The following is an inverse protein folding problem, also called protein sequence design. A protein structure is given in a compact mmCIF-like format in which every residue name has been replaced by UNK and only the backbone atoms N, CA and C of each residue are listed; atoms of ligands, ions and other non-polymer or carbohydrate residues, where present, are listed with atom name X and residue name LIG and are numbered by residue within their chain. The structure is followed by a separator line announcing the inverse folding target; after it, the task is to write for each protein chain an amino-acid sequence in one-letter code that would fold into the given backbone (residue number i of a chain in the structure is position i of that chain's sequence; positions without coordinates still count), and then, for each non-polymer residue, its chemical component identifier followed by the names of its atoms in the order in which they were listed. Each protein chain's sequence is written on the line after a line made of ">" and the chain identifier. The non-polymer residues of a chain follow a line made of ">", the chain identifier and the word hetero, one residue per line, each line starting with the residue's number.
data_IF_653967836496
#
_entry.id   IF_653967836496
#
_cell.length_a   1.000
_cell.length_b   1.000
_cell.length_c   1.000
_cell.angle_alpha   90.00
_cell.angle_beta   90.00
_cell.angle_gamma   90.00
#
_symmetry.space_group_name_H-M   'P 1'
#
loop_
_entity.id
_entity.type
_entity.pdbx_description
1 polymer ?
#
# COMPACT_ATOMS: atom_id res chain seq x y z
N UNK A 1 53.78 59.54 38.95
CA UNK A 1 53.53 60.99 38.37
C UNK A 1 52.91 61.18 37.61
N UNK A 2 52.13 61.66 37.16
CA UNK A 2 51.21 62.25 36.35
C UNK A 2 50.55 61.89 35.51
N UNK A 3 49.33 62.26 35.54
CA UNK A 3 48.49 62.84 34.97
C UNK A 3 47.84 63.68 33.66
N UNK A 4 47.06 63.18 32.72
CA UNK A 4 45.90 64.11 32.28
C UNK A 4 46.16 64.39 30.72
N UNK A 5 44.91 63.99 30.46
CA UNK A 5 43.66 64.67 30.05
C UNK A 5 43.70 64.72 28.42
N UNK A 6 42.94 64.64 27.56
CA UNK A 6 41.95 66.11 27.18
C UNK A 6 41.23 65.70 25.69
N UNK A 7 39.77 65.35 26.26
CA UNK A 7 38.58 66.32 25.15
C UNK A 7 38.28 65.66 23.97
N UNK A 8 36.94 65.41 24.11
CA UNK A 8 36.02 65.85 23.45
C UNK A 8 36.75 65.73 21.49
N UNK A 9 35.72 64.59 21.12
CA UNK A 9 34.88 65.24 19.36
C UNK A 9 33.66 64.34 19.66
N UNK A 10 32.90 65.00 20.10
CA UNK A 10 31.33 64.32 19.73
C UNK A 10 31.29 64.34 18.06
N UNK A 11 30.79 63.01 17.77
CA UNK A 11 30.85 62.24 16.42
C UNK A 11 29.21 62.02 16.96
N UNK A 12 28.54 62.73 15.75
CA UNK A 12 27.42 61.95 15.40
C UNK A 12 27.01 60.60 14.90
N UNK A 13 26.98 60.03 15.39
CA UNK A 13 26.72 58.41 14.97
C UNK A 13 24.96 58.82 14.45
N UNK A 14 24.81 58.98 13.39
CA UNK A 14 23.57 58.59 12.64
C UNK A 14 23.00 57.34 12.64
N UNK A 15 21.90 57.16 13.97
CA UNK A 15 21.19 55.96 13.54
C UNK A 15 20.36 56.27 12.09
N UNK A 16 21.04 55.37 11.36
CA UNK A 16 20.15 54.54 9.98
C UNK A 16 19.24 54.02 10.52
N UNK A 17 18.36 53.84 10.82
CA UNK A 17 17.50 52.77 11.15
C UNK A 17 16.97 52.52 10.10
N UNK A 18 17.52 51.25 9.85
CA UNK A 18 16.83 50.06 9.34
C UNK A 18 15.51 49.94 9.24
N UNK A 19 14.82 50.50 8.74
CA UNK A 19 13.27 50.16 8.44
C UNK A 19 13.61 48.49 7.55
N UNK A 20 13.03 48.09 8.45
CA UNK A 20 13.14 46.12 8.19
C UNK A 20 11.78 46.48 7.34
N UNK A 21 11.74 46.36 6.00
CA UNK A 21 10.59 45.94 5.55
C UNK A 21 9.73 45.47 5.97
N UNK A 22 8.84 44.96 6.06
CA UNK A 22 7.87 43.39 6.48
C UNK A 22 7.92 42.66 5.55
N UNK A 23 8.78 41.43 5.65
CA UNK A 23 8.81 40.37 4.56
C UNK A 23 7.47 40.20 4.50
N UNK A 24 6.84 40.48 3.67
CA UNK A 24 5.76 40.26 2.69
C UNK A 24 5.43 38.56 2.88
N UNK A 25 5.08 38.17 3.97
CA UNK A 25 5.05 36.82 4.21
C UNK A 25 4.40 36.53 2.97
N UNK A 26 4.28 35.91 1.56
CA UNK A 26 4.16 35.34 0.39
C UNK A 26 2.86 34.94 0.96
N UNK A 27 1.37 34.85 0.89
CA UNK A 27 0.14 33.93 1.20
C UNK A 27 -0.06 32.69 0.76
N UNK A 28 0.71 31.80 1.41
CA UNK A 28 0.49 30.45 0.93
C UNK A 28 -0.75 30.29 0.20
N UNK A 29 -0.59 30.02 -1.13
CA UNK A 29 -1.88 29.68 -1.95
C UNK A 29 -2.74 28.62 -1.59
N UNK A 30 -4.06 29.12 -1.29
CA UNK A 30 -4.78 27.90 -1.15
C UNK A 30 -5.32 27.23 -2.12
N UNK A 31 -5.17 25.55 -2.32
CA UNK A 31 -5.62 24.65 -3.02
C UNK A 31 -6.09 23.37 -2.82
N UNK A 32 -7.08 22.61 -3.79
CA UNK A 32 -8.02 22.12 -3.69
C UNK A 32 -7.76 20.94 -4.97
N UNK A 33 -7.65 19.54 -4.25
CA UNK A 33 -7.51 18.39 -4.95
C UNK A 33 -8.83 17.56 -4.74
N UNK A 34 -8.85 16.46 -5.74
CA UNK A 34 -10.12 15.33 -5.38
C UNK A 34 -8.91 14.34 -5.43
N UNK A 35 -9.38 13.63 -4.57
CA UNK A 35 -8.77 12.24 -4.39
C UNK A 35 -9.83 11.29 -4.43
N UNK A 36 -9.57 10.06 -5.86
CA UNK A 36 -10.16 8.85 -5.95
C UNK A 36 -9.87 7.91 -5.66
N UNK A 37 -10.51 7.07 -4.68
CA UNK A 37 -10.22 5.75 -4.33
C UNK A 37 -10.80 4.19 -4.82
N UNK A 38 -10.26 3.47 -4.70
CA UNK A 38 -10.91 1.96 -4.68
C UNK A 38 -11.49 1.37 -4.07
N UNK A 39 -12.23 1.97 -2.62
CA UNK A 39 -12.69 1.62 -1.63
C UNK A 39 -14.12 2.09 -1.64
N UNK A 40 -15.05 1.40 -1.13
CA UNK A 40 -16.13 1.47 -0.42
C UNK A 40 -15.79 2.29 0.70
N UNK A 41 -17.29 3.19 1.26
CA UNK A 41 -17.19 3.56 2.66
C UNK A 41 -17.08 2.82 4.22
N UNK A 42 -17.38 1.76 3.66
CA UNK A 42 -17.88 0.40 4.29
C UNK A 42 -16.30 -0.01 5.36
N UNK A 43 -15.61 0.42 4.55
CA UNK A 43 -14.45 -0.67 4.58
C UNK A 43 -13.76 1.22 5.38
N UNK A 44 -13.64 1.00 7.03
CA UNK A 44 -13.05 2.09 7.60
C UNK A 44 -11.57 2.22 7.53
N UNK A 45 -11.07 0.81 7.63
CA UNK A 45 -9.58 0.77 7.68
C UNK A 45 -8.71 1.07 6.18
N UNK A 46 -9.40 1.22 4.84
CA UNK A 46 -9.17 1.39 3.62
C UNK A 46 -9.54 3.08 3.31
N UNK A 47 -11.02 3.29 3.34
CA UNK A 47 -11.57 4.45 3.04
C UNK A 47 -11.13 5.44 3.95
N UNK A 48 -11.67 4.98 5.05
CA UNK A 48 -11.36 5.85 6.95
C UNK A 48 -9.63 6.36 6.02
N UNK A 49 -8.58 5.34 5.79
CA UNK A 49 -7.63 5.87 5.67
C UNK A 49 -6.79 6.78 4.51
N UNK A 50 -7.74 6.95 3.72
CA UNK A 50 -7.91 7.60 2.52
C UNK A 50 -8.52 9.17 3.60
N UNK A 51 -9.35 8.75 3.61
CA UNK A 51 -10.19 10.21 4.79
C UNK A 51 -8.84 11.12 5.68
N UNK A 52 -8.29 10.15 6.14
CA UNK A 52 -7.20 10.37 7.38
C UNK A 52 -5.75 11.06 6.77
N UNK A 53 -5.78 10.88 5.66
CA UNK A 53 -5.02 11.31 4.61
C UNK A 53 -4.90 12.80 4.41
N UNK A 54 -6.56 12.40 3.67
CA UNK A 54 -6.95 14.57 3.57
C UNK A 54 -7.02 15.47 4.69
N UNK A 55 -7.49 14.76 6.13
CA UNK A 55 -7.81 15.74 7.22
C UNK A 55 -5.87 15.36 7.50
N UNK A 56 -5.41 14.57 7.16
CA UNK A 56 -3.56 15.17 8.09
C UNK A 56 -3.14 16.29 7.16
N UNK A 57 -3.00 16.50 5.90
CA UNK A 57 -2.83 17.45 4.70
C UNK A 57 -3.51 18.72 5.09
N UNK A 58 -4.47 18.76 5.14
CA UNK A 58 -5.24 19.87 5.94
C UNK A 58 -5.07 20.61 7.35
N UNK A 59 -4.86 19.86 7.99
CA UNK A 59 -4.14 19.84 9.76
C UNK A 59 -3.01 20.85 9.31
N UNK A 60 -1.74 20.38 8.60
CA UNK A 60 -0.50 20.52 7.94
C UNK A 60 -0.28 21.65 7.75
N UNK A 61 -1.29 22.34 7.05
CA UNK A 61 -1.52 23.07 5.96
C UNK A 61 -2.38 24.64 6.54
N UNK A 62 -2.68 24.33 7.54
CA UNK A 62 -3.87 25.59 8.31
C UNK A 62 -4.61 25.66 7.52
N UNK A 63 -5.09 24.42 6.74
CA UNK A 63 -6.76 24.41 6.12
C UNK A 63 -5.99 24.66 4.61
N UNK A 64 -5.24 25.27 3.93
CA UNK A 64 -5.10 26.19 2.86
C UNK A 64 -4.50 24.70 1.92
N UNK A 65 -4.38 23.84 2.25
CA UNK A 65 -4.37 22.54 1.16
C UNK A 65 -5.22 21.68 1.49
N UNK A 66 -6.50 21.99 1.04
CA UNK A 66 -7.46 20.63 0.78
C UNK A 66 -7.84 19.73 -0.24
N UNK A 67 -7.91 18.15 0.30
CA UNK A 67 -8.00 16.90 -0.34
C UNK A 67 -9.57 16.76 -0.40
N UNK A 68 -10.38 16.70 -1.28
CA UNK A 68 -11.23 15.92 -0.67
C UNK A 68 -11.53 14.26 -1.64
N UNK A 69 -11.62 13.94 -0.52
CA UNK A 69 -12.03 12.14 -0.78
C UNK A 69 -13.09 11.74 -1.61
N UNK A 70 -12.94 10.83 -2.45
CA UNK A 70 -14.41 10.06 -2.93
C UNK A 70 -14.06 8.49 -2.97
N UNK A 71 -15.12 7.88 -2.32
CA UNK A 71 -15.45 6.17 -2.88
C UNK A 71 -15.08 5.71 -4.06
N UNK A 72 -14.67 4.51 -4.01
CA UNK A 72 -14.96 3.89 -5.85
C UNK A 72 -15.61 4.04 -5.71
N UNK A 73 -15.68 4.21 -7.44
CA UNK A 73 -16.80 4.60 -8.38
C UNK A 73 -17.72 5.75 -8.26
N UNK A 74 -17.44 6.94 -7.31
CA UNK A 74 -17.85 8.00 -6.92
C UNK A 74 -17.59 8.98 -8.13
N UNK A 75 -16.75 9.03 -8.75
CA UNK A 75 -16.03 10.26 -9.66
C UNK A 75 -14.85 9.84 -10.78
N UNK A 76 -14.49 8.01 -10.23
CA UNK A 76 -13.86 7.45 -11.37
C UNK A 76 -14.09 5.83 -11.22
N UNK A 77 -14.17 4.97 -12.10
CA UNK A 77 -14.71 3.64 -11.76
C UNK A 77 -13.26 3.14 -11.38
N UNK A 78 -12.89 2.14 -10.74
CA UNK A 78 -11.79 1.49 -9.78
C UNK A 78 -10.81 0.99 -10.68
N UNK A 79 -10.91 0.75 -11.86
CA UNK A 79 -9.83 0.45 -12.61
C UNK A 79 -9.34 1.40 -13.30
N UNK A 80 -10.23 2.77 -13.96
CA UNK A 80 -9.26 3.76 -14.51
C UNK A 80 -8.77 4.39 -13.37
N UNK A 81 -8.52 4.30 -11.86
CA UNK A 81 -7.91 5.38 -11.16
C UNK A 81 -6.50 5.91 -11.62
N UNK A 82 -5.46 4.88 -12.12
CA UNK A 82 -4.24 5.43 -12.66
C UNK A 82 -4.30 6.24 -13.99
N UNK A 83 -5.58 5.66 -14.54
CA UNK A 83 -5.14 6.34 -16.00
C UNK A 83 -5.73 7.46 -15.28
N UNK A 84 -6.81 8.06 -14.89
CA UNK A 84 -7.50 9.10 -14.46
C UNK A 84 -6.50 10.10 -13.47
N UNK A 85 -5.52 9.71 -12.63
CA UNK A 85 -4.36 10.34 -12.49
C UNK A 85 -3.39 11.25 -13.63
N UNK A 86 -2.90 9.88 -13.81
CA UNK A 86 -2.47 10.26 -15.31
C UNK A 86 -2.26 11.14 -16.32
N UNK A 87 -3.91 11.08 -16.94
CA UNK A 87 -4.10 12.38 -17.84
C UNK A 87 -4.61 13.58 -16.75
N UNK A 88 -4.29 13.52 -15.29
CA UNK A 88 -5.08 15.11 -14.81
C UNK A 88 -6.15 15.19 -14.57
N UNK A 89 -7.14 14.07 -14.68
CA UNK A 89 -8.65 14.67 -14.70
C UNK A 89 -8.92 14.39 -13.16
N UNK A 90 -8.11 13.74 -12.51
CA UNK A 90 -7.73 13.73 -10.87
C UNK A 90 -6.71 14.06 -10.40
N UNK A 91 -6.38 15.03 -9.00
CA UNK A 91 -4.93 15.07 -8.89
C UNK A 91 -4.06 14.04 -8.20
N UNK A 92 -5.46 13.27 -7.11
CA UNK A 92 -4.26 11.85 -6.57
C UNK A 92 -5.48 10.66 -6.48
N UNK A 93 -4.84 9.62 -6.34
CA UNK A 93 -5.88 8.65 -5.95
C UNK A 93 -5.62 8.17 -4.71
N UNK A 94 -5.69 6.82 -4.44
CA UNK A 94 -5.51 5.81 -2.77
C UNK A 94 -6.12 4.84 -3.48
N UNK A 95 -5.01 4.03 -3.75
CA UNK A 95 -5.20 2.53 -4.10
C UNK A 95 -4.46 1.55 -4.05
N UNK A 96 -4.23 0.19 -4.61
CA UNK A 96 -3.68 -0.93 -4.33
C UNK A 96 -3.10 -0.93 -5.60
N UNK A 97 -1.50 -0.70 -6.14
CA UNK A 97 -1.04 -0.53 -7.15
C UNK A 97 -1.41 -1.57 -8.49
N UNK A 98 -1.57 -2.86 -7.44
CA UNK A 98 -1.03 -4.39 -8.29
C UNK A 98 -2.99 -4.32 -9.08
N UNK A 99 -3.74 -4.03 -9.04
CA UNK A 99 -5.04 -3.84 -9.55
C UNK A 99 -4.63 -3.42 -10.69
N UNK A 100 -3.58 -2.62 -11.19
CA UNK A 100 -3.14 -2.14 -12.60
C UNK A 100 -2.45 -2.86 -13.16
N UNK A 101 -1.46 -3.86 -13.11
CA UNK A 101 -0.70 -4.99 -13.25
C UNK A 101 -1.13 -5.12 -14.91
N UNK A 102 -2.38 -4.96 -15.01
CA UNK A 102 -2.86 -4.89 -16.78
C UNK A 102 -2.50 -3.94 -17.63
N UNK A 103 -2.08 -2.90 -17.11
CA UNK A 103 -0.88 -1.65 -17.92
C UNK A 103 0.32 -2.05 -17.61
N UNK A 104 1.23 -2.16 -16.53
CA UNK A 104 2.31 -2.50 -16.34
C UNK A 104 2.62 -3.11 -15.04
N UNK A 105 2.85 -4.48 -15.90
CA UNK A 105 3.25 -5.23 -14.69
C UNK A 105 4.29 -4.86 -13.45
N UNK A 106 5.33 -4.33 -13.49
CA UNK A 106 5.94 -3.74 -12.83
C UNK A 106 5.47 -2.57 -12.08
N UNK A 107 4.24 -2.43 -11.86
CA UNK A 107 3.63 -1.82 -10.77
C UNK A 107 2.86 -2.33 -9.41
N UNK A 108 3.40 -3.71 -10.02
CA UNK A 108 3.47 -5.05 -8.11
C UNK A 108 4.46 -4.39 -7.23
N UNK A 109 5.63 -4.58 -7.96
CA UNK A 109 6.82 -3.55 -7.12
C UNK A 109 6.51 -2.61 -6.35
N UNK A 110 5.49 -1.65 -6.11
CA UNK A 110 4.93 -0.84 -5.16
C UNK A 110 3.84 -1.43 -4.08
N UNK A 111 3.47 -2.35 -4.55
CA UNK A 111 2.45 -2.74 -3.27
C UNK A 111 2.86 -3.77 -2.81
N UNK A 112 3.14 -5.29 -3.50
CA UNK A 112 4.05 -6.66 -2.77
C UNK A 112 4.00 -7.44 -4.29
N UNK A 113 4.87 -8.62 -3.94
CA UNK A 113 5.40 -9.41 -4.91
C UNK A 113 4.97 -10.63 -4.20
N UNK A 114 4.63 -11.84 -4.87
CA UNK A 114 4.52 -13.52 -3.88
C UNK A 114 5.63 -13.88 -3.42
N UNK A 115 5.50 -14.37 -2.45
CA UNK A 115 6.58 -14.78 -1.35
C UNK A 115 7.65 -14.04 -1.38
N UNK A 116 7.09 -12.55 -1.21
CA UNK A 116 7.92 -11.65 -1.23
C UNK A 116 8.51 -10.39 0.33
N UNK A 117 8.19 -9.30 0.11
CA UNK A 117 8.83 -9.54 1.54
C UNK A 117 7.39 -8.94 2.42
N UNK A 118 7.54 -8.39 3.50
CA UNK A 118 6.64 -8.39 4.65
C UNK A 118 6.38 -6.79 4.42
N UNK A 119 5.61 -6.44 5.23
CA UNK A 119 5.36 -4.90 5.91
C UNK A 119 6.37 -3.69 6.09
N UNK A 120 7.13 -4.44 7.12
CA UNK A 120 8.71 -3.81 7.21
C UNK A 120 9.43 -3.78 6.57
N UNK A 121 9.74 -5.23 5.79
CA UNK A 121 10.58 -5.08 4.66
C UNK A 121 10.79 -4.31 3.63
N UNK A 122 9.69 -3.86 3.54
CA UNK A 122 8.58 -3.54 2.26
C UNK A 122 9.35 -2.21 2.51
N UNK A 123 8.81 -1.71 3.55
CA UNK A 123 9.10 -0.25 3.98
C UNK A 123 10.59 0.48 3.56
N UNK A 124 11.16 -0.93 4.14
CA UNK A 124 13.12 -0.45 4.56
C UNK A 124 13.25 -0.51 2.50
N UNK A 125 12.75 -1.48 1.91
CA UNK A 125 13.01 -1.40 0.79
C UNK A 125 12.85 -0.30 -0.07
N UNK A 126 11.69 0.19 0.26
CA UNK A 126 11.40 1.78 -0.41
C UNK A 126 11.95 2.55 0.29
N UNK A 127 12.05 2.88 1.15
CA UNK A 127 13.20 3.70 1.88
C UNK A 127 14.57 4.44 1.79
N UNK A 128 14.91 2.87 1.99
CA UNK A 128 16.45 2.82 2.13
C UNK A 128 17.04 1.85 1.36
N UNK A 129 16.16 0.93 0.32
CA UNK A 129 17.00 0.23 -0.10
C UNK A 129 17.26 -0.07 -2.00
N UNK A 130 16.26 1.31 -2.02
CA UNK A 130 16.58 2.32 -3.70
C UNK A 130 15.32 1.75 -4.19
N UNK A 131 13.98 1.11 -3.74
CA UNK A 131 12.92 0.69 -4.04
C UNK A 131 12.36 1.94 -4.99
N UNK A 132 11.75 3.19 -3.59
CA UNK A 132 11.02 4.11 -4.00
C UNK A 132 12.00 4.93 -5.81
N UNK A 133 13.25 4.89 -5.43
CA UNK A 133 13.63 5.31 -6.92
C UNK A 133 13.08 4.72 -8.06
N UNK A 134 13.74 3.17 -8.32
CA UNK A 134 13.00 2.24 -9.21
C UNK A 134 11.48 2.55 -9.47
N UNK A 135 10.74 2.51 -8.78
CA UNK A 135 9.20 2.73 -8.94
C UNK A 135 9.09 4.13 -9.31
N UNK A 136 9.72 5.06 -8.75
CA UNK A 136 9.20 6.71 -9.20
C UNK A 136 9.76 6.52 -10.45
N UNK A 137 10.87 6.24 -11.38
CA UNK A 137 11.07 6.28 -12.69
C UNK A 137 10.08 5.46 -13.84
N UNK A 138 9.39 4.36 -13.12
CA UNK A 138 8.61 3.65 -13.79
C UNK A 138 7.42 4.93 -14.05
N UNK A 139 6.76 5.03 -12.87
CA UNK A 139 5.92 5.91 -12.62
C UNK A 139 5.82 7.62 -13.29
N UNK A 140 7.06 7.79 -13.40
CA UNK A 140 7.24 9.32 -13.75
C UNK A 140 7.38 9.07 -15.51
N UNK A 141 7.13 8.17 -16.29
CA UNK A 141 6.90 7.61 -17.86
C UNK A 141 5.48 7.37 -18.09
N UNK A 142 4.74 7.61 -16.67
CA UNK A 142 2.88 7.59 -16.88
C UNK A 142 2.18 8.92 -16.10
N UNK A 143 3.58 10.32 -16.13
CA UNK A 143 2.95 10.98 -15.46
C UNK A 143 2.52 11.49 -13.95
N UNK A 144 2.94 10.11 -13.26
CA UNK A 144 2.92 10.72 -11.94
C UNK A 144 3.76 10.12 -10.93
N UNK A 145 3.72 10.88 -9.66
CA UNK A 145 4.88 10.55 -8.49
C UNK A 145 3.81 9.78 -7.40
N UNK A 146 4.51 8.58 -6.91
CA UNK A 146 3.72 7.49 -6.11
C UNK A 146 4.51 8.07 -4.86
N UNK A 147 3.91 7.76 -3.76
CA UNK A 147 4.08 7.88 -2.22
C UNK A 147 3.54 6.60 -1.67
N UNK A 148 4.44 5.63 -0.61
CA UNK A 148 3.66 4.33 -0.07
C UNK A 148 2.72 5.52 0.91
N UNK A 149 1.64 4.89 0.95
CA UNK A 149 0.58 5.71 2.11
C UNK A 149 -0.52 4.56 2.66
N UNK A 150 0.45 3.32 2.95
CA UNK A 150 -0.27 2.70 3.92
C UNK A 150 0.20 1.17 3.67
N UNK A 151 -0.54 0.47 4.90
CA UNK A 151 0.34 -1.26 4.42
C UNK A 151 -0.64 -1.95 5.40
N UNK A 152 -1.49 -3.09 4.80
CA UNK A 152 -1.94 -4.24 5.05
C UNK A 152 -1.45 -5.10 5.76
N UNK A 153 -0.17 -5.18 5.93
CA UNK A 153 0.63 -6.69 6.49
C UNK A 153 0.31 -7.38 5.26
N UNK A 154 0.55 -8.65 6.27
CA UNK A 154 0.14 -10.19 5.66
C UNK A 154 -1.24 -10.29 5.52
N UNK A 155 -1.75 -10.61 4.17
CA UNK A 155 -2.76 -10.96 3.99
C UNK A 155 -3.14 -12.59 4.27
N UNK A 156 -4.62 -12.65 4.31
CA UNK A 156 -4.90 -14.28 4.64
C UNK A 156 -4.88 -14.39 3.18
N UNK A 157 -4.92 -16.07 3.05
CA UNK A 157 -5.21 -17.04 1.89
C UNK A 157 -6.56 -17.28 1.13
N UNK A 158 -7.70 -16.38 1.82
CA UNK A 158 -8.89 -16.01 1.42
C UNK A 158 -9.83 -17.44 1.32
N UNK A 159 -11.54 -17.45 1.39
CA UNK A 159 -11.98 -18.01 1.20
C UNK A 159 -12.81 -18.75 0.53
N UNK A 160 -13.00 -19.96 0.56
CA UNK A 160 -13.06 -20.78 -0.49
C UNK A 160 -14.41 -22.08 0.00
N UNK A 161 -15.23 -22.26 -0.76
CA UNK A 161 -16.69 -22.87 -0.99
C UNK A 161 -16.13 -24.26 -0.53
N UNK A 162 -14.84 -24.79 -0.92
CA UNK A 162 -14.15 -25.89 -0.80
C UNK A 162 -13.05 -26.16 -0.27
N UNK A 163 -12.67 -26.88 0.61
CA UNK A 163 -11.51 -27.34 0.82
C UNK A 163 -10.10 -27.68 -0.48
N UNK A 164 -8.78 -26.76 -0.40
CA UNK A 164 -8.09 -27.15 -0.84
C UNK A 164 -7.15 -28.51 -0.70
N UNK A 165 -7.20 -29.59 -1.13
CA UNK A 165 -5.86 -30.57 -0.38
C UNK A 165 -4.64 -31.10 -1.17
N UNK A 166 -5.14 -30.66 -2.74
CA UNK A 166 -3.80 -30.49 -3.30
C UNK A 166 -3.85 -29.92 -4.43
N UNK A 167 -2.82 -29.42 -5.04
CA UNK A 167 -2.47 -28.98 -6.23
C UNK A 167 -3.65 -28.64 -7.56
N UNK A 168 -4.25 -30.29 -7.14
CA UNK A 168 -4.80 -30.63 -8.27
C UNK A 168 -6.85 -30.00 -8.23
N UNK A 169 -6.70 -29.47 -6.77
CA UNK A 169 -8.18 -28.81 -6.78
C UNK A 169 -8.08 -27.23 -6.88
N UNK A 170 -6.77 -26.82 -7.42
CA UNK A 170 -7.07 -25.25 -8.11
C UNK A 170 -7.10 -25.35 -9.75
N UNK A 171 -6.98 -27.12 -10.22
CA UNK A 171 -7.78 -26.49 -11.41
C UNK A 171 -8.88 -26.52 -11.76
N UNK A 172 -9.13 -25.14 -12.38
CA UNK A 172 -10.58 -25.04 -13.40
C UNK A 172 -11.02 -23.67 -11.51
N UNK A 173 -10.85 -24.39 -10.87
CA UNK A 173 -11.48 -23.12 -9.60
C UNK A 173 -11.47 -21.26 -10.17
N UNK A 174 -12.39 -21.25 -10.00
CA UNK A 174 -12.82 -19.29 -10.19
C UNK A 174 -12.89 -18.57 -9.19
N UNK A 175 -11.76 -18.04 -9.34
CA UNK A 175 -11.02 -17.26 -7.81
C UNK A 175 -11.42 -15.81 -8.20
N UNK A 176 -12.02 -15.32 -7.08
CA UNK A 176 -11.50 -13.77 -7.32
C UNK A 176 -10.21 -13.66 -6.39
N UNK A 177 -8.89 -13.23 -7.05
CA UNK A 177 -8.02 -12.40 -7.24
C UNK A 177 -7.22 -11.57 -7.93
N UNK A 178 -6.98 -11.02 -8.17
CA UNK A 178 -6.03 -9.65 -8.71
C UNK A 178 -4.44 -9.82 -8.58
N UNK A 179 -3.80 -8.71 -9.14
CA UNK A 179 -2.10 -8.78 -9.00
C UNK A 179 -1.66 -9.63 -9.95
N UNK A 180 -0.42 -9.89 -9.64
CA UNK A 180 0.63 -10.91 -9.82
C UNK A 180 0.30 -12.37 -9.17
N UNK A 181 -0.05 -12.51 -8.22
CA UNK A 181 -1.21 -13.56 -7.09
C UNK A 181 -1.66 -14.24 -8.21
N UNK A 182 -3.19 -13.83 -8.81
CA UNK A 182 -3.84 -13.97 -9.87
C UNK A 182 -3.00 -14.79 -10.74
N UNK A 183 -2.25 -14.10 -11.61
CA UNK A 183 -1.34 -14.62 -12.65
C UNK A 183 -0.52 -15.66 -12.15
N UNK A 184 0.29 -16.20 -11.10
CA UNK A 184 0.57 -17.24 -10.69
C UNK A 184 -0.75 -18.95 -10.18
N UNK A 185 -1.46 -17.98 -9.86
CA UNK A 185 -2.74 -19.14 -9.39
C UNK A 185 -3.42 -19.43 -11.09
N UNK A 186 -3.20 -18.85 -12.30
CA UNK A 186 -3.09 -19.05 -13.67
C UNK A 186 -2.39 -19.72 -13.95
N UNK A 187 -1.26 -20.11 -13.50
CA UNK A 187 -0.03 -21.24 -14.01
C UNK A 187 -0.38 -22.33 -13.53
N UNK A 188 -1.27 -22.49 -12.55
CA UNK A 188 -1.44 -23.46 -11.37
C UNK A 188 -3.29 -24.09 -11.95
N UNK A 189 -3.42 -23.36 -12.90
CA UNK A 189 -4.66 -23.96 -13.57
C UNK A 189 -6.12 -22.87 -12.96
N UNK A 190 -6.25 -22.01 -12.41
CA UNK A 190 -7.25 -21.24 -11.41
C UNK A 190 -7.60 -20.80 -12.87
N UNK A 191 -8.54 -20.07 -12.22
CA UNK A 191 -9.33 -19.19 -13.90
C UNK A 191 -9.50 -18.12 -12.57
N UNK A 192 -8.55 -16.80 -12.52
CA UNK A 192 -8.48 -15.45 -11.54
C UNK A 192 -9.67 -15.15 -12.32
N UNK A 193 -10.30 -13.88 -11.27
CA UNK A 193 -11.14 -13.07 -11.69
C UNK A 193 -11.31 -11.87 -10.75
N UNK A 194 -10.95 -10.52 -11.45
CA UNK A 194 -11.11 -9.36 -10.90
C UNK A 194 -12.13 -8.70 -10.38
N UNK A 195 -12.95 -8.63 -9.71
CA UNK A 195 -14.28 -8.34 -8.95
C UNK A 195 -14.17 -7.36 -8.10
N UNK A 196 -14.76 -6.28 -8.00
CA UNK A 196 -14.81 -5.15 -7.22
C UNK A 196 -15.23 -5.76 -5.89
N UNK A 197 -14.45 -4.76 -4.84
CA UNK A 197 -15.28 -5.57 -3.67
C UNK A 197 -16.74 -5.88 -3.24
N UNK A 198 -17.62 -4.63 -3.52
CA UNK A 198 -18.99 -4.78 -3.80
C UNK A 198 -19.61 -6.07 -4.25
N UNK A 199 -18.94 -6.64 -5.25
CA UNK A 199 -19.67 -7.85 -6.37
C UNK A 199 -19.01 -9.42 -5.48
N UNK A 200 -17.97 -9.35 -4.60
CA UNK A 200 -17.82 -10.42 -4.10
C UNK A 200 -18.39 -11.39 -3.30
N UNK A 201 -19.20 -11.07 -2.45
CA UNK A 201 -20.11 -11.62 -1.92
C UNK A 201 -21.34 -12.02 -2.60
N UNK A 202 -22.14 -11.11 -3.48
CA UNK A 202 -23.06 -12.28 -4.19
C UNK A 202 -22.44 -13.13 -5.68
N UNK A 203 -20.90 -13.25 -5.82
CA UNK A 203 -20.57 -13.85 -6.57
C UNK A 203 -20.61 -15.52 -6.00
N UNK A 204 -19.88 -15.54 -4.75
CA UNK A 204 -19.48 -16.78 -4.03
C UNK A 204 -21.10 -17.19 -3.72
N UNK A 205 -22.09 -15.95 -3.68
CA UNK A 205 -23.16 -16.99 -2.98
C UNK A 205 -23.98 -17.38 -4.18
N UNK A 206 -24.00 -17.24 -5.49
CA UNK A 206 -24.45 -17.40 -6.55
C UNK A 206 -23.72 -18.86 -6.83
N UNK A 207 -22.33 -18.86 -6.31
CA UNK A 207 -21.55 -19.76 -7.09
C UNK A 207 -20.70 -19.55 -8.45
N UNK A 208 -20.90 -18.07 -8.88
CA UNK A 208 -20.04 -17.61 -10.26
C UNK A 208 -18.62 -18.02 -9.55
N UNK A 209 -18.04 -17.66 -8.64
CA UNK A 209 -17.26 -17.51 -8.23
C UNK A 209 -16.87 -19.27 -7.07
N UNK A 210 -15.42 -19.71 -6.94
CA UNK A 210 -15.40 -21.15 -5.95
C UNK A 210 -14.75 -20.33 -4.50
N UNK A 211 -13.86 -19.55 -5.01
CA UNK A 211 -12.99 -18.60 -3.91
C UNK A 211 -13.25 -17.31 -4.23
N UNK A 212 -12.81 -16.22 -3.01
CA UNK A 212 -12.08 -15.02 -3.19
C UNK A 212 -11.11 -14.52 -1.87
N UNK A 213 -10.08 -13.81 -2.31
CA UNK A 213 -9.26 -13.51 -0.99
C UNK A 213 -9.44 -11.85 -1.12
N UNK A 214 -9.54 -11.31 -0.27
CA UNK A 214 -9.95 -9.83 -0.46
C UNK A 214 -8.46 -9.38 0.54
N UNK A 215 -8.35 -9.49 2.28
CA UNK A 215 -7.52 -8.85 2.55
C UNK A 215 -7.14 -9.58 4.12
N UNK A 216 -7.98 -9.40 4.75
CA UNK A 216 -7.67 -10.39 6.48
C UNK A 216 -8.81 -10.33 6.97
N UNK A 217 -8.84 -10.84 8.39
CA UNK A 217 -10.16 -11.02 9.16
C UNK A 217 -11.10 -9.94 9.19
N UNK A 218 -10.84 -8.31 9.82
CA UNK A 218 -11.19 -7.74 9.78
C UNK A 218 -12.21 -7.25 9.11
N UNK A 219 -11.71 -6.58 7.45
CA UNK A 219 -12.52 -6.37 6.70
C UNK A 219 -13.04 -7.53 6.09
N UNK A 220 -12.90 -8.87 5.65
CA UNK A 220 -13.25 -9.95 5.52
C UNK A 220 -15.05 -10.08 6.33
N UNK A 221 -14.58 -9.92 7.23
CA UNK A 221 -15.82 -9.75 8.44
C UNK A 221 -17.00 -9.43 7.65
N UNK A 222 -16.68 -7.79 7.76
CA UNK A 222 -17.09 -6.36 6.70
C UNK A 222 -17.66 -7.02 5.62
N UNK A 223 -17.20 -7.70 4.98
CA UNK A 223 -17.88 -8.03 3.35
C UNK A 223 -18.55 -9.41 3.43
N UNK A 224 -18.87 -9.78 4.59
CA UNK A 224 -19.77 -11.18 4.77
C UNK A 224 -19.34 -12.83 4.65
N UNK A 225 -17.86 -12.36 3.77
CA UNK A 225 -17.75 -13.98 3.40
C UNK A 225 -17.42 -15.20 3.75
N UNK A 226 -17.61 -15.04 5.15
CA UNK A 226 -17.61 -16.37 6.30
C UNK A 226 -19.05 -17.01 5.86
N UNK A 227 -19.86 -16.11 5.87
CA UNK A 227 -21.15 -16.72 5.49
C UNK A 227 -21.63 -17.85 3.71
N UNK A 228 -20.88 -17.39 3.29
CA UNK A 228 -21.30 -17.97 1.79
C UNK A 228 -19.79 -18.75 1.39
N UNK A 229 -18.83 -18.60 2.05
CA UNK A 229 -17.59 -19.86 1.82
C UNK A 229 -16.66 -19.75 3.36
N UNK A 230 -17.25 -21.34 3.65
CA UNK A 230 -16.38 -22.03 5.05
C UNK A 230 -15.13 -22.07 5.19
N UNK A 231 -14.66 -22.10 4.45
CA UNK A 231 -12.95 -22.45 4.66
C UNK A 231 -12.35 -21.31 4.39
N UNK A 232 -11.50 -20.82 5.44
CA UNK A 232 -10.70 -19.43 5.04
C UNK A 232 -9.29 -19.95 5.31
N UNK A 233 -8.76 -19.69 4.63
CA UNK A 233 -7.01 -19.79 4.53
C UNK A 233 -5.90 -18.86 4.51
N UNK A 234 -5.02 -19.71 5.26
CA UNK A 234 -3.75 -19.01 5.36
C UNK A 234 -2.38 -19.69 5.00
N UNK A 235 -1.16 -18.98 4.63
CA UNK A 235 -0.93 -17.64 4.27
C UNK A 235 -1.63 -16.69 3.01
N UNK A 236 -1.71 -15.56 3.16
CA UNK A 236 -1.90 -15.14 1.27
C UNK A 236 -0.35 -15.01 1.05
N UNK A 237 0.31 -16.08 0.24
CA UNK A 237 1.34 -16.08 -0.27
C UNK A 237 1.80 -15.08 -1.72
N UNK A 238 0.81 -14.68 -2.22
CA UNK A 238 1.07 -13.17 -2.99
C UNK A 238 1.06 -12.06 -3.05
N UNK A 239 0.84 -11.76 -1.11
CA UNK A 239 0.97 -10.46 -1.10
C UNK A 239 1.47 -10.82 0.62
N UNK A 240 2.66 -10.80 0.87
CA UNK A 240 3.43 -11.03 2.54
C UNK A 240 3.40 -9.27 2.86
N UNK A 241 2.97 -8.24 1.97
CA UNK A 241 2.86 -6.91 2.18
C UNK A 241 1.69 -6.38 1.20
N UNK A 242 0.61 -5.92 1.30
CA UNK A 242 0.57 -5.21 0.47
C UNK A 242 0.15 -3.39 0.91
N UNK A 243 0.79 -3.06 0.48
CA UNK A 243 1.28 -1.43 0.39
C UNK A 243 0.08 -0.70 -0.22
N UNK A 244 -0.25 0.06 0.09
CA UNK A 244 -1.01 1.44 -0.44
C UNK A 244 -0.28 2.14 -0.76
N UNK A 245 -0.65 2.97 -2.17
CA UNK A 245 0.05 4.17 -2.52
C UNK A 245 -0.75 5.04 -2.71
N UNK A 246 -0.18 6.68 -2.81
CA UNK A 246 -1.12 7.45 -3.06
C UNK A 246 -0.45 8.14 -4.31
N UNK A 247 -0.92 7.67 -5.69
CA UNK A 247 -0.57 8.16 -6.91
C UNK A 247 -1.19 9.46 -7.10
N UNK A 248 0.06 10.71 -7.75
CA UNK A 248 -0.44 12.07 -7.90
C UNK A 248 -0.03 12.32 -9.12
N UNK A 249 -0.40 12.77 -9.31
CA UNK A 249 -0.77 13.65 -10.89
C UNK A 249 0.94 14.40 -10.74
N UNK A 250 2.04 14.02 -11.70
CA UNK A 250 3.00 15.17 -11.46
C UNK A 250 2.62 16.52 -11.97
N UNK A 251 2.16 16.96 -12.85
CA UNK A 251 2.12 18.20 -12.79
C UNK A 251 1.39 18.66 -11.80
N UNK A 252 0.21 18.58 -11.33
CA UNK A 252 -0.43 19.04 -9.96
C UNK A 252 0.71 18.74 -8.81
N UNK A 253 1.99 17.96 -8.54
CA UNK A 253 2.63 17.91 -7.73
C UNK A 253 3.46 18.48 -7.89
N UNK A 254 4.16 19.01 -9.04
CA UNK A 254 5.15 19.70 -9.31
C UNK A 254 5.01 21.52 -8.85
N UNK A 255 3.86 21.79 -9.31
CA UNK A 255 3.05 22.94 -8.77
C UNK A 255 2.71 23.10 -7.75
N UNK A 256 2.84 22.54 -6.19
CA UNK A 256 2.63 22.30 -5.17
C UNK A 256 3.68 23.03 -4.72
N UNK A 257 3.62 24.42 -3.41
CA UNK A 257 4.61 24.83 -2.70
C UNK A 257 5.79 24.08 -1.92
N UNK A 258 6.86 23.86 -1.49
CA UNK A 258 7.60 22.84 -1.01
C UNK A 258 7.16 22.51 0.91
N UNK A 259 6.43 23.70 1.37
CA UNK A 259 5.61 23.47 2.55
C UNK A 259 4.67 21.96 2.51
N UNK A 260 3.74 22.05 1.10
CA UNK A 260 2.83 21.10 0.82
C UNK A 260 3.19 20.09 0.89
N UNK A 261 4.23 20.12 -0.45
CA UNK A 261 5.04 18.50 -1.11
C UNK A 261 5.17 17.71 0.45
N UNK A 262 6.09 18.79 1.46
CA UNK A 262 6.34 17.92 2.65
C UNK A 262 5.32 17.75 3.74
N UNK A 263 4.23 17.94 3.70
CA UNK A 263 3.36 18.00 4.75
C UNK A 263 1.98 16.34 4.19
N UNK A 264 2.57 16.36 2.59
CA UNK A 264 1.86 15.16 1.73
C UNK A 264 2.77 14.22 2.40
N UNK A 265 3.98 14.16 1.96
CA UNK A 265 4.60 13.44 2.31
C UNK A 265 4.74 12.81 3.83
N UNK A 266 4.95 13.77 4.70
CA UNK A 266 4.61 13.54 6.23
C UNK A 266 3.21 12.50 6.57
N UNK A 267 2.27 13.03 6.08
CA UNK A 267 1.14 12.50 6.24
C UNK A 267 0.85 10.96 5.74
N UNK A 268 1.20 11.08 4.32
CA UNK A 268 1.86 9.99 3.83
C UNK A 268 2.52 8.84 4.78
N UNK A 269 3.69 9.23 5.13
CA UNK A 269 4.21 8.25 5.81
C UNK A 269 3.90 8.05 7.46
N UNK A 270 3.03 9.14 8.10
CA UNK A 270 1.96 8.74 9.10
C UNK A 270 0.91 7.72 9.00
N UNK A 271 0.35 7.78 7.96
CA UNK A 271 -0.47 7.04 7.73
C UNK A 271 -0.29 5.44 7.06
N UNK A 272 1.13 5.52 6.93
CA UNK A 272 1.52 4.21 6.72
C UNK A 272 1.45 3.06 7.96
N UNK A 273 2.14 3.77 8.76
CA UNK A 273 2.58 3.44 10.35
C UNK A 273 0.92 3.17 10.55
N UNK A 274 0.19 4.22 10.91
CA UNK A 274 -1.24 3.87 11.45
C UNK A 274 -1.93 2.54 10.75
N UNK A 275 -2.00 2.78 9.39
CA UNK A 275 -2.94 1.79 8.95
C UNK A 275 -2.32 0.27 9.08
N UNK A 276 -1.08 0.15 9.32
CA UNK A 276 -0.79 -1.14 10.00
C UNK A 276 -1.20 -1.67 11.16
N UNK A 277 -0.68 -0.56 12.16
CA UNK A 277 -1.24 -0.86 13.47
C UNK A 277 -2.60 -1.16 13.76
N UNK A 278 -3.08 -0.03 12.92
CA UNK A 278 -4.60 -0.99 13.32
C UNK A 278 -5.49 -2.24 12.68
N UNK A 279 -4.49 -2.72 11.37
CA UNK A 279 -5.08 -3.92 10.79
C UNK A 279 -4.77 -4.75 12.26
N UNK A 280 -2.87 -4.98 12.78
CA UNK A 280 -2.55 -5.51 13.92
C UNK A 280 -3.20 -5.94 15.05
N UNK A 281 -3.60 -4.35 15.46
CA UNK A 281 -5.31 -4.31 16.49
C UNK A 281 -6.47 -5.11 16.45
N UNK A 282 -7.03 -5.12 15.10
CA UNK A 282 -8.38 -5.78 15.01
C UNK A 282 -8.45 -7.11 14.46
N UNK A 283 -7.05 -7.56 13.70
CA UNK A 283 -6.91 -9.01 13.09
C UNK A 283 -7.46 -9.64 14.55
N UNK A 284 -6.92 -9.62 15.82
CA UNK A 284 -6.82 -10.43 16.53
C UNK A 284 -8.33 -11.28 16.42
N UNK A 285 -9.14 -9.75 17.19
CA UNK A 285 -10.79 -10.36 17.73
C UNK A 285 -11.16 -10.45 16.41
N UNK A 286 -11.28 -10.16 14.69
CA UNK A 286 -12.14 -10.04 14.22
C UNK A 286 -11.73 -12.10 13.44
N UNK A 287 -10.76 -12.65 13.57
CA UNK A 287 -10.49 -14.01 13.21
C UNK A 287 -10.69 -15.14 14.61
N UNK A 288 -10.54 -14.49 15.71
CA UNK A 288 -11.79 -15.07 17.06
C UNK A 288 -13.24 -14.70 16.70
N UNK A 289 -13.68 -14.21 16.11
CA UNK A 289 -15.37 -13.81 16.15
C UNK A 289 -15.69 -14.73 15.13
N UNK A 290 -14.47 -14.77 13.46
CA UNK A 290 -15.05 -15.33 12.57
C UNK A 290 -14.96 -17.05 12.69
N UNK A 291 -13.89 -17.56 13.40
CA UNK A 291 -14.05 -19.03 13.82
C UNK A 291 -14.97 -19.64 14.72
N UNK A 292 -15.34 -18.40 15.93
CA UNK A 292 -16.26 -18.47 16.45
C UNK A 292 -17.85 -18.90 15.87
N UNK A 293 -18.24 -17.75 14.91
CA UNK A 293 -19.07 -18.11 13.88
C UNK A 293 -18.91 -18.95 13.09
N UNK A 294 -18.39 -20.13 13.11
CA UNK A 294 -18.00 -21.01 12.19
C UNK A 294 -16.91 -21.34 10.83
N UNK A 295 -16.34 -20.41 10.60
CA UNK A 295 -15.26 -20.19 9.44
C UNK A 295 -14.40 -21.05 9.99
N UNK A 296 -13.77 -21.91 9.13
CA UNK A 296 -12.85 -23.30 9.45
C UNK A 296 -11.44 -22.52 8.80
N UNK A 297 -10.72 -22.41 9.80
CA UNK A 297 -9.26 -22.01 9.29
C UNK A 297 -8.55 -22.82 8.98
N UNK A 298 -7.95 -22.74 7.95
CA UNK A 298 -7.07 -23.84 7.15
C UNK A 298 -5.95 -23.55 6.70
N UNK A 299 -4.56 -24.12 6.31
CA UNK A 299 -3.55 -23.55 5.85
C UNK A 299 -3.66 -24.41 4.42
N UNK A 300 -2.78 -23.98 3.54
CA UNK A 300 -2.12 -24.37 2.53
C UNK A 300 -1.65 -25.56 2.48
N UNK A 301 -2.14 -26.69 1.78
CA UNK A 301 -0.95 -28.17 1.98
C UNK A 301 0.56 -27.96 1.44
N UNK A 302 1.77 -28.20 2.05
CA UNK A 302 2.60 -27.80 1.45
C UNK A 302 3.31 -28.13 0.14
N UNK A 303 2.72 -29.26 -0.56
CA UNK A 303 2.73 -29.31 -1.93
C UNK A 303 2.25 -28.12 -3.00
N UNK A 304 1.14 -27.34 -2.29
CA UNK A 304 0.61 -26.16 -2.52
C UNK A 304 1.37 -25.14 -3.07
N UNK A 305 1.47 -25.06 -1.49
CA UNK A 305 3.05 -23.94 -1.10
C UNK A 305 3.96 -23.73 -2.13
N UNK A 306 4.54 -25.35 -2.34
CA UNK A 306 5.85 -25.42 -3.77
C UNK A 306 5.70 -24.99 -4.51
N UNK A 307 4.51 -25.89 -5.32
CA UNK A 307 3.86 -25.08 -6.64
C UNK A 307 3.91 -24.04 -7.20
N UNK A 308 3.33 -23.62 -5.88
CA UNK A 308 2.91 -22.24 -6.10
C UNK A 308 4.42 -21.13 -5.80
N UNK A 309 5.08 -21.13 -4.77
CA UNK A 309 6.50 -20.79 -5.08
C UNK A 309 7.44 -20.78 -6.55
N UNK A 310 7.33 -22.40 -6.60
CA UNK A 310 7.88 -22.53 -7.74
C UNK A 310 7.44 -21.56 -9.08
N UNK A 311 5.84 -21.64 -9.69
CA UNK A 311 5.34 -21.15 -10.66
C UNK A 311 5.48 -19.14 -10.00
N UNK A 312 5.34 -18.53 -9.08
CA UNK A 312 6.05 -17.39 -8.90
C UNK A 312 7.43 -16.76 -9.62
N UNK A 313 8.04 -17.64 -9.10
CA UNK A 313 9.58 -17.70 -9.85
C UNK A 313 10.10 -17.76 -10.91
N UNK A 314 9.13 -18.65 -11.87
CA UNK A 314 8.90 -18.83 -13.50
C UNK A 314 8.66 -17.70 -13.78
N UNK A 315 7.45 -16.94 -13.32
CA UNK A 315 6.06 -16.18 -13.94
C UNK A 315 6.99 -14.63 -13.28
N UNK A 316 7.87 -14.22 -11.99
CA UNK A 316 8.89 -13.11 -12.58
C UNK A 316 9.78 -12.95 -13.58
N UNK A 317 10.47 -14.10 -13.75
CA UNK A 317 11.47 -14.49 -14.88
C UNK A 317 11.06 -14.11 -16.37
N UNK A 318 9.88 -14.43 -16.66
CA UNK A 318 8.81 -14.47 -17.30
C UNK A 318 8.45 -12.88 -17.68
N UNK A 319 8.46 -12.01 -16.70
CA UNK A 319 7.85 -10.44 -16.70
C UNK A 319 9.13 -9.77 -16.67
N UNK A 320 10.27 -10.08 -16.49
CA UNK A 320 11.23 -9.68 -16.62
C UNK A 320 11.92 -9.74 -18.17
N UNK A 321 11.47 -11.11 -18.67
CA UNK A 321 11.61 -10.27 -20.04
C UNK A 321 10.62 -9.45 -20.88
N UNK A 322 9.58 -9.69 -20.39
CA UNK A 322 8.35 -8.98 -21.24
C UNK A 322 8.32 -7.76 -20.80
N UNK A 323 8.69 -6.74 -19.90
CA UNK A 323 8.44 -5.98 -19.45
C UNK A 323 9.95 -5.18 -18.82
N UNK A 324 10.35 -4.21 -19.67
CA UNK A 324 11.75 -3.01 -19.59
C UNK A 324 11.84 -2.22 -17.75
N UNK A 325 10.36 -2.15 -17.35
CA UNK A 325 10.47 -1.38 -16.14
C UNK A 325 10.89 -2.68 -15.31
N UNK A 326 9.93 -3.89 -15.40
CA UNK A 326 10.09 -4.77 -14.47
C UNK A 326 11.56 -5.62 -14.15
N UNK A 327 12.06 -5.80 -15.29
CA UNK A 327 13.39 -6.07 -15.59
C UNK A 327 14.56 -5.35 -15.01
N UNK A 328 14.47 -4.01 -15.10
CA UNK A 328 15.12 -2.99 -13.86
C UNK A 328 14.90 -3.11 -12.64
N UNK A 329 13.97 -3.60 -11.84
CA UNK A 329 13.89 -3.47 -10.85
C UNK A 329 13.66 -4.90 -9.85
N UNK A 330 13.52 -6.12 -10.78
CA UNK A 330 13.83 -7.33 -10.07
C UNK A 330 15.11 -7.79 -9.48
N UNK A 331 16.21 -7.62 -10.39
CA UNK A 331 17.57 -8.04 -9.75
C UNK A 331 17.97 -7.28 -8.40
N UNK A 332 17.38 -5.99 -8.06
CA UNK A 332 18.09 -5.22 -6.56
C UNK A 332 16.63 -5.66 -5.74
N UNK A 333 15.04 -6.28 -6.08
CA UNK A 333 14.25 -6.69 -5.40
C UNK A 333 15.25 -7.87 -4.81
N UNK A 334 15.50 -9.06 -5.78
CA UNK A 334 15.29 -10.42 -5.18
C UNK A 334 16.66 -10.34 -4.34
N UNK A 335 17.59 -9.18 -5.25
CA UNK A 335 18.73 -8.97 -3.90
C UNK A 335 18.25 -8.73 -2.05
N UNK A 336 17.79 -7.66 -2.14
CA UNK A 336 17.45 -7.29 -0.95
C UNK A 336 16.13 -8.08 -0.08
N UNK A 337 15.03 -9.27 -1.08
CA UNK A 337 14.69 -10.13 -0.51
C UNK A 337 15.45 -11.41 0.47
N UNK A 338 16.76 -11.61 -0.30
CA UNK A 338 17.72 -12.63 0.12
C UNK A 338 18.49 -11.97 1.81
N UNK A 339 18.78 -11.03 1.40
CA UNK A 339 19.30 -9.60 2.83
C UNK A 339 17.98 -10.56 3.63
N UNK A 340 17.24 -9.76 3.54
CA UNK A 340 15.97 -9.06 4.55
C UNK A 340 15.79 -10.70 5.05
N UNK A 341 15.33 -11.67 4.43
CA UNK A 341 15.11 -13.12 4.93
C UNK A 341 16.45 -14.00 5.66
N UNK A 342 17.45 -13.37 5.40
CA UNK A 342 18.64 -13.96 6.35
C UNK A 342 18.54 -13.00 7.43
N UNK A 343 18.59 -11.59 7.97
CA UNK A 343 18.19 -11.53 9.03
C UNK A 343 17.27 -11.47 9.36
N UNK A 344 15.63 -11.44 8.81
CA UNK A 344 14.68 -11.58 9.82
C UNK A 344 14.94 -13.34 10.62
N UNK A 345 15.45 -14.03 9.73
CA UNK A 345 15.82 -15.41 10.24
C UNK A 345 16.33 -15.55 11.17
N UNK A 346 17.57 -14.91 11.76
CA UNK A 346 18.16 -14.85 12.68
C UNK A 346 17.76 -14.09 14.31
N UNK A 347 16.69 -13.44 13.38
CA UNK A 347 16.40 -12.02 14.65
C UNK A 347 14.71 -12.29 14.90
N UNK A 348 13.94 -12.01 14.28
CA UNK A 348 12.55 -12.07 14.35
C UNK A 348 12.10 -13.67 14.59
N UNK A 349 12.10 -14.32 13.24
CA UNK A 349 11.85 -16.26 13.47
C UNK A 349 12.13 -16.45 14.69
N UNK A 350 13.26 -16.48 15.55
CA UNK A 350 13.51 -17.22 16.29
C UNK A 350 13.02 -16.56 17.20
N UNK A 351 12.93 -15.44 17.88
CA UNK A 351 12.05 -14.88 18.88
C UNK A 351 10.41 -15.02 18.42
N UNK A 352 10.06 -15.12 17.55
CA UNK A 352 8.87 -15.37 17.08
C UNK A 352 8.48 -16.49 17.41
N UNK A 353 8.79 -18.20 16.69
CA UNK A 353 9.00 -18.97 17.13
C UNK A 353 8.90 -19.70 18.32
N UNK A 354 9.91 -19.06 19.47
CA UNK A 354 9.98 -19.29 20.34
C UNK A 354 8.99 -18.58 21.41
N UNK A 355 8.17 -17.18 21.12
CA UNK A 355 6.91 -16.49 21.84
C UNK A 355 6.16 -17.31 21.33
N UNK A 356 5.67 -17.53 20.06
CA UNK A 356 4.19 -18.44 19.67
C UNK A 356 4.08 -19.59 20.54
N UNK A 357 5.32 -20.87 20.69
CA UNK A 357 5.11 -21.56 21.36
C UNK A 357 5.04 -22.10 22.74
N UNK A 358 5.30 -20.50 23.39
CA UNK A 358 5.32 -20.19 24.56
C UNK A 358 4.16 -19.29 25.60
N UNK A 359 3.47 -18.18 24.75
CA UNK A 359 2.21 -17.15 25.07
C UNK A 359 1.03 -17.83 25.21
N UNK A 360 0.45 -18.95 24.38
CA UNK A 360 0.01 -19.50 23.52
C UNK A 360 -0.80 -20.69 24.26
N UNK A 361 -0.11 -20.90 25.07
CA UNK A 361 -0.60 -22.32 26.24
C UNK A 361 -1.18 -21.51 27.56
#
# INVERSE_FOLDING_TARGET
>A
MQRRAFLDKTAMVGVLGAIAAPAMAQSTPSIKWRMSTSWPKSLDTMYGSAEHLCKRVAELTDGKFQIQCFAGGEVVPPAQNMEAVSNGTIEVNHVLASAFVGKNTAVAFDTGLPFGLNARQHNAWMQFGGGMQLVREMYKKMGITNFVCGNVGVQMGGWYRKQIKSVADLKGLKMRIGGIGGMVLSKLGAVPQQIPAADIYPSLEKGTIDAAEWIGPYDDAKLGLNKVAPFYYAPGWWEGSASITAMVNSKAWDALPPAYKAAFECACNEQTMKMIADYDNRNPEAIKKLVGQGAKLSYFPKPVMDAAFKASNELMNELSEANPDFKAMLPSWLKYRRDQASWFRVAEAELDNYTFANVTK
#
